data_IF_209167569433
#
_entry.id   IF_209167569433
#
_cell.length_a   1.000
_cell.length_b   1.000
_cell.length_c   1.000
_cell.angle_alpha   90.00
_cell.angle_beta   90.00
_cell.angle_gamma   90.00
#
_symmetry.space_group_name_H-M   'P 1'
#
loop_
_entity.id
_entity.type
_entity.pdbx_description
1 polymer ?
#
# COMPACT_ATOMS: atom_id res chain seq x y z
N UNK A 1 -25.17 2.12 6.87
CA UNK A 1 -24.16 1.02 7.96
C UNK A 1 -24.58 0.40 9.37
N UNK A 2 -25.32 1.35 10.31
CA UNK A 2 -26.17 1.01 11.56
C UNK A 2 -26.92 -0.06 11.64
N UNK A 3 -27.87 0.06 10.37
CA UNK A 3 -28.95 -1.09 9.84
C UNK A 3 -28.17 -2.29 10.25
N UNK A 4 -27.49 -2.39 9.03
CA UNK A 4 -26.15 -3.38 8.42
C UNK A 4 -25.08 -4.35 9.59
N UNK A 5 -24.66 -3.51 10.78
CA UNK A 5 -24.36 -4.02 11.68
C UNK A 5 -25.17 -4.63 12.57
N UNK A 6 -26.58 -4.14 12.57
CA UNK A 6 -27.57 -4.85 13.49
C UNK A 6 -27.68 -5.96 12.87
N UNK A 7 -27.65 -5.74 11.57
CA UNK A 7 -28.20 -7.46 10.62
C UNK A 7 -26.80 -8.43 10.93
N UNK A 8 -25.51 -8.00 11.27
CA UNK A 8 -24.50 -9.07 11.30
C UNK A 8 -23.60 -8.90 10.53
N UNK A 9 -23.62 -7.70 9.50
CA UNK A 9 -22.09 -7.04 9.31
C UNK A 9 -20.94 -6.65 10.00
N UNK A 10 -20.07 -7.90 9.66
CA UNK A 10 -18.82 -8.14 10.33
C UNK A 10 -17.67 -6.94 9.51
N UNK A 11 -17.29 -7.19 8.36
CA UNK A 11 -16.69 -6.58 7.67
C UNK A 11 -16.91 -6.60 5.92
N UNK A 12 -16.14 -5.18 6.06
CA UNK A 12 -16.43 -4.82 4.35
C UNK A 12 -15.31 -4.50 3.70
N UNK A 13 -15.15 -4.66 2.47
CA UNK A 13 -14.14 -4.49 1.33
C UNK A 13 -14.45 -2.94 0.99
N UNK A 14 -13.58 -1.81 1.18
CA UNK A 14 -13.80 -0.62 0.89
C UNK A 14 -12.87 -0.16 -0.06
N UNK A 15 -13.66 0.31 -1.20
CA UNK A 15 -11.94 0.76 -2.46
C UNK A 15 -11.77 1.99 -2.51
N UNK A 16 -11.45 2.56 -1.56
CA UNK A 16 -10.61 4.04 -1.23
C UNK A 16 -10.07 4.35 -2.41
N UNK A 17 -9.12 3.27 -3.29
CA UNK A 17 -8.40 3.80 -4.38
C UNK A 17 -6.75 4.73 -4.16
N UNK A 18 -7.41 5.42 -3.64
CA UNK A 18 -6.23 6.98 -3.20
C UNK A 18 -6.79 7.98 -2.80
N UNK A 19 -5.63 8.46 -2.25
CA UNK A 19 -6.21 10.00 -1.14
C UNK A 19 -5.23 11.09 -1.85
N UNK A 20 -5.01 10.96 -3.30
CA UNK A 20 -4.86 12.43 -4.27
C UNK A 20 -6.09 12.08 -5.37
N UNK A 21 -6.83 13.22 -5.10
CA UNK A 21 -7.90 13.76 -5.50
C UNK A 21 -7.51 13.73 -7.49
N UNK A 22 -6.00 13.78 -7.77
CA UNK A 22 -6.02 13.52 -8.90
C UNK A 22 -6.19 12.14 -9.72
N UNK A 23 -6.10 11.27 -8.98
CA UNK A 23 -5.32 10.30 -9.24
C UNK A 23 -6.56 9.24 -8.98
N UNK A 24 -7.88 9.79 -7.93
CA UNK A 24 -8.93 9.58 -8.12
C UNK A 24 -10.01 9.85 -9.36
N UNK A 25 -9.65 11.65 -9.75
CA UNK A 25 -9.90 11.87 -11.57
C UNK A 25 -9.44 10.88 -12.40
N UNK A 26 -8.56 10.48 -11.95
CA UNK A 26 -7.68 9.97 -13.57
C UNK A 26 -8.38 8.29 -13.41
N UNK A 27 -8.84 7.65 -12.45
CA UNK A 27 -9.26 6.50 -12.33
C UNK A 27 -11.13 6.52 -12.55
N UNK A 28 -11.59 7.55 -12.57
CA UNK A 28 -12.67 8.46 -12.85
C UNK A 28 -13.84 7.75 -11.87
N UNK A 29 -13.55 7.74 -10.75
CA UNK A 29 -13.96 7.30 -9.32
C UNK A 29 -15.44 7.88 -8.91
N UNK A 30 -15.51 9.27 -9.40
CA UNK A 30 -16.55 9.81 -9.23
C UNK A 30 -16.69 10.59 -7.55
N UNK A 31 -15.90 10.45 -6.64
CA UNK A 31 -15.84 10.42 -5.39
C UNK A 31 -14.70 11.61 -5.23
N UNK A 32 -14.34 12.04 -3.63
CA UNK A 32 -13.76 13.18 -3.00
C UNK A 32 -13.18 12.05 -2.25
N UNK A 33 -11.43 12.59 -2.17
CA UNK A 33 -10.92 12.41 -0.76
C UNK A 33 -11.30 12.41 0.48
N UNK A 34 -12.23 13.65 0.76
CA UNK A 34 -13.53 13.81 1.97
C UNK A 34 -14.07 12.82 2.12
N UNK A 35 -14.80 12.39 0.99
CA UNK A 35 -15.93 10.66 1.23
C UNK A 35 -15.03 10.19 1.34
N UNK A 36 -13.97 9.49 0.80
CA UNK A 36 -12.88 8.31 1.56
C UNK A 36 -12.65 8.75 2.67
N UNK A 37 -12.14 9.82 3.57
CA UNK A 37 -12.19 9.63 4.79
C UNK A 37 -13.46 9.86 5.86
N UNK A 38 -14.52 10.46 5.45
CA UNK A 38 -15.70 10.25 6.10
C UNK A 38 -16.21 8.70 5.98
N UNK A 39 -16.38 7.93 5.28
CA UNK A 39 -16.10 6.38 4.71
C UNK A 39 -15.36 5.76 6.13
N UNK A 40 -14.30 6.02 5.79
CA UNK A 40 -13.45 5.21 6.82
C UNK A 40 -13.84 5.92 8.82
N UNK A 41 -13.73 6.94 8.86
CA UNK A 41 -14.29 7.55 10.08
C UNK A 41 -15.78 6.68 10.53
N UNK A 42 -16.33 6.59 9.50
CA UNK A 42 -18.03 6.25 9.84
C UNK A 42 -17.55 4.54 10.10
N UNK A 43 -16.78 3.92 9.54
CA UNK A 43 -16.82 2.42 9.81
C UNK A 43 -16.04 2.22 10.86
N UNK A 44 -14.99 2.88 11.64
CA UNK A 44 -14.17 3.10 12.23
C UNK A 44 -14.99 3.18 13.46
N UNK A 45 -15.98 4.68 13.71
CA UNK A 45 -17.21 4.53 14.73
C UNK A 45 -18.72 3.89 14.97
N UNK A 46 -18.03 2.85 14.01
CA UNK A 46 -19.06 1.87 13.94
C UNK A 46 -18.68 0.31 14.46
N UNK A 47 -17.34 0.31 14.40
CA UNK A 47 -16.64 -0.71 14.84
C UNK A 47 -16.80 -1.92 13.75
N UNK A 48 -17.31 -1.24 12.72
CA UNK A 48 -16.93 -2.31 11.67
C UNK A 48 -15.81 -2.53 10.96
N UNK A 49 -15.05 -3.29 10.98
CA UNK A 49 -14.03 -4.21 10.37
C UNK A 49 -13.92 -3.74 8.99
N UNK A 50 -13.27 -3.12 8.22
CA UNK A 50 -12.73 -2.95 6.47
C UNK A 50 -11.53 -3.16 6.39
N UNK A 51 -11.33 -3.85 4.86
CA UNK A 51 -10.27 -4.25 3.98
C UNK A 51 -10.08 -2.54 2.86
N UNK A 52 -9.11 -2.19 3.15
CA UNK A 52 -9.23 -0.70 2.11
C UNK A 52 -8.33 -1.70 1.24
N UNK A 53 -9.46 -1.22 0.03
CA UNK A 53 -8.84 -1.09 -1.52
C UNK A 53 -7.65 -0.46 -2.09
N UNK A 54 -6.30 -0.05 -2.03
CA UNK A 54 -5.75 0.66 -2.33
C UNK A 54 -4.79 0.71 -3.50
N UNK A 55 -4.80 1.92 -4.17
CA UNK A 55 -3.23 1.96 -5.37
C UNK A 55 -2.44 2.82 -5.20
N UNK A 56 -1.60 2.63 -4.65
CA UNK A 56 -0.59 3.07 -4.56
C UNK A 56 0.54 3.72 -5.49
N UNK A 57 0.69 2.75 -6.79
CA UNK A 57 0.95 3.03 -8.32
C UNK A 57 0.16 3.06 -9.24
N UNK A 58 0.53 4.07 -10.43
CA UNK A 58 -0.24 4.15 -11.15
C UNK A 58 0.88 4.97 -11.80
N UNK A 59 0.23 4.90 -13.67
CA UNK A 59 1.10 5.35 -14.39
C UNK A 59 1.74 6.92 -14.73
N UNK A 60 1.11 7.70 -13.79
CA UNK A 60 1.44 9.16 -13.95
C UNK A 60 1.28 9.87 -12.51
N UNK A 61 1.41 8.46 -11.60
CA UNK A 61 1.64 9.25 -10.09
C UNK A 61 2.92 9.62 -10.14
N UNK A 62 2.62 11.34 -9.05
CA UNK A 62 4.09 11.64 -8.62
C UNK A 62 4.65 11.38 -7.25
N UNK A 63 5.96 11.70 -6.60
CA UNK A 63 6.38 11.37 -5.14
C UNK A 63 5.56 12.21 -4.32
N UNK A 64 4.82 13.16 -4.89
CA UNK A 64 3.99 14.23 -3.90
C UNK A 64 2.34 13.07 -3.46
N UNK A 65 2.29 12.79 -4.78
CA UNK A 65 1.24 11.98 -4.68
C UNK A 65 0.92 10.90 -3.81
N UNK A 66 2.61 10.14 -3.64
CA UNK A 66 3.04 9.02 -3.04
C UNK A 66 2.66 9.59 -1.45
N UNK A 67 3.39 10.48 -1.19
CA UNK A 67 3.64 11.37 -0.23
C UNK A 67 2.13 11.01 0.53
N UNK A 68 1.80 12.29 -0.19
CA UNK A 68 -0.13 12.19 0.24
C UNK A 68 -0.59 10.80 0.79
N UNK A 69 -0.65 9.76 -0.41
CA UNK A 69 -1.09 8.58 -0.01
C UNK A 69 -0.66 7.79 1.31
N UNK A 70 1.00 7.55 1.71
CA UNK A 70 1.42 7.43 2.74
C UNK A 70 1.20 8.55 4.01
N UNK A 71 0.73 9.89 4.09
CA UNK A 71 0.31 10.34 5.47
C UNK A 71 -1.11 9.46 5.45
N UNK A 72 -2.10 9.17 4.69
CA UNK A 72 -3.23 8.58 4.89
C UNK A 72 -3.25 6.83 5.03
N UNK A 73 -2.47 6.46 4.39
CA UNK A 73 -2.20 4.96 4.43
C UNK A 73 -1.41 4.82 6.33
N UNK A 74 -0.74 5.51 6.73
CA UNK A 74 -0.19 5.71 8.31
C UNK A 74 -1.59 5.93 8.95
N UNK A 75 -2.63 6.57 8.88
CA UNK A 75 -3.81 6.93 9.62
C UNK A 75 -4.53 5.22 9.93
N UNK A 76 -4.65 5.24 8.37
CA UNK A 76 -5.55 3.78 8.57
C UNK A 76 -4.96 2.53 9.34
N UNK A 77 -3.54 2.78 9.16
CA UNK A 77 -2.51 1.75 9.93
C UNK A 77 -2.89 1.27 11.27
N UNK A 78 -3.19 3.18 11.62
CA UNK A 78 -3.09 2.85 13.23
C UNK A 78 -4.47 3.05 13.49
N UNK A 79 -5.50 2.66 12.76
CA UNK A 79 -7.11 2.58 13.25
C UNK A 79 -7.16 0.83 13.38
N UNK A 80 -8.10 1.08 14.57
CA UNK A 80 -8.79 -0.27 15.10
C UNK A 80 -9.06 -1.35 14.25
N UNK A 81 -10.07 -0.78 13.25
CA UNK A 81 -11.00 -1.34 12.81
C UNK A 81 -10.45 -2.03 11.28
N UNK A 82 -9.40 -1.64 10.76
CA UNK A 82 -8.77 -1.68 9.83
C UNK A 82 -8.18 -2.80 9.41
N UNK A 83 -8.62 -3.47 8.44
CA UNK A 83 -8.15 -5.05 8.21
C UNK A 83 -7.33 -5.44 6.87
N UNK A 84 -6.00 -5.94 6.96
CA UNK A 84 -5.52 -6.25 5.90
C UNK A 84 -5.54 -5.28 5.39
N UNK A 85 -3.98 -4.89 4.74
CA UNK A 85 -3.55 -3.27 4.20
C UNK A 85 -2.47 -3.99 2.92
N UNK A 86 -2.83 -4.12 1.69
CA UNK A 86 -1.80 -4.50 0.75
C UNK A 86 -1.20 -3.05 0.00
N UNK A 87 0.21 -2.42 0.78
CA UNK A 87 1.32 -1.58 0.32
C UNK A 87 1.25 -1.55 -0.94
N UNK A 88 1.47 -3.02 -1.68
CA UNK A 88 2.12 -2.99 -2.88
C UNK A 88 1.72 -3.06 -4.04
N UNK A 89 0.56 -2.53 -4.20
CA UNK A 89 -0.52 -2.38 -5.29
C UNK A 89 -0.21 -1.24 -6.49
N UNK A 90 -0.06 -1.90 -7.61
CA UNK A 90 -0.14 -0.90 -9.05
C UNK A 90 -1.35 -1.04 -9.92
N UNK A 91 -1.47 -0.39 -10.17
CA UNK A 91 -3.24 -0.15 -10.99
C UNK A 91 -3.03 -1.06 -12.40
N UNK A 92 -3.68 -2.20 -12.01
CA UNK A 92 -4.22 -3.39 -13.15
C UNK A 92 -4.21 -2.93 -14.60
N UNK A 93 -3.39 -2.90 -15.69
CA UNK A 93 -4.31 -2.58 -16.94
C UNK A 93 -5.00 -3.70 -17.35
N UNK A 94 -5.96 -4.39 -17.65
CA UNK A 94 -6.91 -4.94 -18.07
C UNK A 94 -6.72 -4.40 -19.80
N UNK A 95 -6.85 -6.19 -20.31
CA UNK A 95 -6.69 -5.63 -21.82
C UNK A 95 -8.41 -5.60 -22.21
N UNK A 96 -8.32 -4.54 -23.41
CA UNK A 96 -9.23 -4.25 -23.84
C UNK A 96 -10.29 -2.43 -23.20
N UNK A 97 -9.36 -2.57 -21.79
CA UNK A 97 -9.69 -2.00 -21.45
C UNK A 97 -9.23 -0.20 -21.69
N UNK A 98 -10.12 1.12 -21.52
CA UNK A 98 -9.93 2.32 -22.01
C UNK A 98 -8.05 2.86 -21.64
N UNK A 99 -8.00 2.49 -20.41
CA UNK A 99 -6.44 2.84 -19.75
C UNK A 99 -5.70 1.95 -20.82
N UNK A 100 -5.65 0.73 -21.21
CA UNK A 100 -4.66 -0.21 -22.36
C UNK A 100 -4.29 0.91 -23.45
N UNK A 101 -5.56 1.55 -24.15
CA UNK A 101 -5.40 2.25 -25.25
C UNK A 101 -4.93 3.58 -25.15
N UNK A 102 -5.14 4.03 -23.99
CA UNK A 102 -4.61 5.37 -23.34
C UNK A 102 -2.97 5.49 -23.21
N UNK A 103 -2.21 3.99 -22.85
CA UNK A 103 -0.93 3.88 -22.27
C UNK A 103 -0.24 3.44 -23.40
N UNK A 104 -0.47 2.39 -24.39
CA UNK A 104 -0.33 2.13 -25.37
C UNK A 104 0.04 3.46 -26.43
N UNK A 105 -0.87 4.56 -26.82
CA UNK A 105 -1.14 5.63 -27.47
C UNK A 105 0.23 6.77 -26.98
N UNK A 106 0.75 6.56 -25.54
CA UNK A 106 1.70 7.00 -24.63
C UNK A 106 3.33 6.47 -24.86
N UNK A 107 3.08 5.19 -25.22
CA UNK A 107 4.56 4.85 -25.48
C UNK A 107 4.67 4.33 -24.05
N UNK A 108 3.82 3.93 -22.71
CA UNK A 108 3.82 3.64 -21.87
C UNK A 108 3.72 2.15 -21.27
N UNK A 109 2.71 1.51 -22.37
CA UNK A 109 2.35 0.30 -22.29
C UNK A 109 3.32 -0.87 -22.34
N UNK A 110 3.56 -2.02 -21.46
CA UNK A 110 4.56 -2.88 -21.54
C UNK A 110 3.73 -4.01 -21.84
N UNK A 111 3.50 -4.91 -22.81
CA UNK A 111 3.00 -5.98 -22.95
C UNK A 111 4.22 -7.63 -22.46
N UNK A 112 3.49 -8.07 -21.41
CA UNK A 112 4.59 -9.06 -20.91
C UNK A 112 3.37 -10.56 -20.79
N UNK A 113 3.31 -11.37 -21.82
CA UNK A 113 2.50 -12.51 -22.08
C UNK A 113 0.92 -11.84 -21.51
N UNK A 114 0.30 -12.69 -21.04
CA UNK A 114 -0.99 -12.89 -20.82
C UNK A 114 -1.50 -11.49 -19.60
N UNK A 115 -0.24 -10.52 -18.96
CA UNK A 115 -0.52 -9.51 -18.20
C UNK A 115 0.14 -8.04 -18.95
N UNK A 116 -0.52 -7.04 -18.82
CA UNK A 116 0.13 -5.46 -19.44
C UNK A 116 0.42 -5.03 -17.93
N UNK A 117 1.57 -4.54 -18.43
CA UNK A 117 2.17 -3.36 -17.34
C UNK A 117 2.78 -2.57 -18.10
N UNK A 118 2.87 -1.52 -17.25
CA UNK A 118 3.38 0.03 -17.74
C UNK A 118 4.79 0.47 -17.62
N UNK A 119 5.19 1.57 -17.93
CA UNK A 119 6.24 2.09 -17.62
C UNK A 119 5.92 3.49 -16.73
N UNK A 120 6.20 4.07 -15.66
CA UNK A 120 6.11 5.24 -14.77
C UNK A 120 6.56 6.64 -15.82
N UNK A 121 5.55 7.30 -16.00
CA UNK A 121 5.93 8.47 -16.52
C UNK A 121 7.20 9.07 -15.97
N UNK A 122 7.05 9.73 -14.15
CA UNK A 122 8.19 10.21 -13.92
C UNK A 122 9.40 9.31 -13.45
N UNK A 123 10.85 9.54 -14.14
CA UNK A 123 11.44 8.58 -13.46
C UNK A 123 11.88 9.03 -12.13
N UNK A 124 11.54 9.29 -11.69
CA UNK A 124 11.95 9.48 -9.73
C UNK A 124 11.08 8.18 -9.16
N UNK A 125 9.75 8.12 -9.21
CA UNK A 125 8.96 7.08 -9.03
C UNK A 125 9.22 5.95 -9.64
N UNK A 126 9.33 5.87 -10.65
CA UNK A 126 9.94 4.14 -10.93
C UNK A 126 11.40 4.11 -10.34
N UNK A 127 12.41 4.84 -9.88
CA UNK A 127 13.51 4.77 -8.36
C UNK A 127 12.71 4.49 -7.71
N UNK A 128 11.80 5.33 -6.99
CA UNK A 128 11.37 4.96 -5.27
C UNK A 128 10.53 3.77 -5.37
N UNK A 129 10.39 2.86 -6.79
CA UNK A 129 9.41 1.66 -6.84
C UNK A 129 10.58 0.47 -6.82
N UNK A 130 11.46 0.56 -7.70
CA UNK A 130 12.55 0.02 -7.73
C UNK A 130 13.15 -0.09 -6.05
N UNK A 131 13.54 0.72 -5.68
CA UNK A 131 14.32 0.58 -4.41
C UNK A 131 13.24 -0.09 -3.48
N UNK A 132 12.00 0.57 -2.84
CA UNK A 132 11.16 -0.28 -2.34
C UNK A 132 10.94 -1.54 -2.49
N UNK A 133 11.34 -2.08 -3.97
CA UNK A 133 10.90 -3.22 -4.28
C UNK A 133 11.87 -4.38 -4.09
N UNK A 134 13.25 -3.86 -3.87
CA UNK A 134 14.19 -5.40 -3.08
C UNK A 134 13.84 -5.31 -1.73
N UNK A 135 13.06 -4.78 -0.91
CA UNK A 135 13.04 -5.35 0.20
C UNK A 135 11.42 -5.65 0.19
N UNK A 136 10.63 -6.02 -0.53
CA UNK A 136 9.42 -6.62 -0.59
C UNK A 136 9.68 -8.18 -0.28
N UNK A 137 10.62 -8.96 -0.94
CA UNK A 137 10.40 -10.13 -0.97
C UNK A 137 10.81 -10.65 0.39
N UNK A 138 11.86 -9.97 1.69
CA UNK A 138 11.98 -9.94 2.80
C UNK A 138 10.63 -9.91 3.56
N UNK A 139 9.58 -8.79 3.21
CA UNK A 139 8.53 -8.86 4.25
C UNK A 139 7.53 -10.11 3.74
N UNK A 140 7.84 -10.27 2.45
CA UNK A 140 6.52 -11.66 1.76
C UNK A 140 6.95 -12.95 3.00
N UNK A 141 8.04 -13.26 3.07
CA UNK A 141 8.79 -14.69 3.80
C UNK A 141 8.80 -14.37 5.56
N UNK A 142 7.82 -13.02 5.93
CA UNK A 142 7.18 -13.04 7.31
C UNK A 142 5.91 -13.09 7.06
N UNK A 143 5.49 -12.62 6.28
CA UNK A 143 4.23 -12.94 5.94
C UNK A 143 3.53 -14.30 5.71
N UNK A 144 4.21 -15.18 5.22
CA UNK A 144 4.12 -16.48 4.92
C UNK A 144 3.58 -17.42 6.27
N UNK A 145 3.99 -16.83 7.23
CA UNK A 145 3.88 -17.42 8.58
C UNK A 145 2.47 -17.22 8.76
N UNK A 146 2.08 -16.30 8.66
CA UNK A 146 0.61 -16.08 8.69
C UNK A 146 -0.05 -17.14 8.76
N UNK A 147 -0.29 -18.24 8.35
CA UNK A 147 -1.09 -19.40 7.85
C UNK A 147 -0.75 -20.12 9.06
N UNK A 148 -0.09 -20.14 10.30
CA UNK A 148 -0.22 -20.93 11.75
C UNK A 148 -0.92 -19.62 12.63
N UNK A 149 -1.27 -18.80 12.40
CA UNK A 149 -2.02 -17.97 13.17
C UNK A 149 -3.34 -17.29 13.50
N UNK A 150 -3.39 -17.66 14.53
CA UNK A 150 -5.37 -17.09 14.35
C UNK A 150 -5.75 -15.74 13.97
N UNK A 151 -6.98 -15.16 14.34
CA UNK A 151 -7.14 -13.79 14.00
C UNK A 151 -6.93 -12.73 14.41
N UNK A 152 -6.57 -12.92 15.67
CA UNK A 152 -6.08 -11.63 16.51
C UNK A 152 -4.77 -11.41 15.88
N UNK A 153 -4.31 -12.60 16.06
CA UNK A 153 -2.68 -12.66 15.88
C UNK A 153 -2.49 -12.13 14.07
N UNK A 154 -3.26 -12.64 13.31
CA UNK A 154 -2.51 -12.03 11.97
C UNK A 154 -3.29 -10.74 11.80
N UNK A 155 -4.29 -10.22 12.57
CA UNK A 155 -4.17 -8.64 12.24
C UNK A 155 -2.94 -7.75 12.82
N UNK A 156 -3.09 -8.36 13.86
CA UNK A 156 -1.64 -7.35 14.73
C UNK A 156 -0.43 -7.66 13.93
N UNK A 157 0.20 -8.68 13.20
CA UNK A 157 1.11 -9.00 12.23
C UNK A 157 0.66 -8.16 11.07
N UNK A 158 -0.38 -7.88 10.38
CA UNK A 158 -0.56 -7.26 9.13
C UNK A 158 -0.19 -5.71 9.65
N UNK A 159 -0.97 -5.33 10.98
CA UNK A 159 -0.12 -3.86 11.67
C UNK A 159 1.42 -3.41 11.55
N UNK A 160 2.08 -4.70 12.23
CA UNK A 160 3.32 -4.56 12.33
C UNK A 160 4.33 -4.04 10.75
N UNK A 161 3.79 -5.17 9.75
CA UNK A 161 4.42 -5.15 8.61
C UNK A 161 3.57 -3.80 7.57
N UNK A 162 2.52 -3.36 8.25
CA UNK A 162 2.16 -2.35 7.60
C UNK A 162 3.06 -1.16 8.02
N UNK A 163 3.18 -0.99 9.37
CA UNK A 163 3.93 0.07 10.23
C UNK A 163 5.60 -0.08 9.48
N UNK A 164 5.81 -1.36 9.55
CA UNK A 164 7.45 -1.87 8.94
C UNK A 164 7.45 -0.69 7.31
N UNK A 165 6.19 -1.12 6.22
CA UNK A 165 6.48 -0.57 5.19
C UNK A 165 6.17 0.72 5.37
N UNK A 166 5.16 1.38 5.71
CA UNK A 166 5.42 2.99 5.92
C UNK A 166 6.81 3.87 6.25
N UNK A 167 6.89 2.72 7.05
CA UNK A 167 8.27 4.14 7.82
C UNK A 167 9.67 4.15 6.55
N UNK A 168 9.89 2.41 6.11
CA UNK A 168 10.65 2.03 5.02
C UNK A 168 10.71 3.23 3.47
N UNK A 169 9.40 3.38 3.10
CA UNK A 169 8.72 4.22 2.34
C UNK A 169 8.99 5.24 2.63
N UNK A 170 8.96 6.17 3.61
CA UNK A 170 8.97 7.36 4.42
C UNK A 170 10.78 7.57 4.41
N UNK A 171 11.71 6.67 4.69
CA UNK A 171 12.84 6.50 4.55
C UNK A 171 13.66 6.33 2.99
N UNK A 172 12.83 5.76 2.40
CA UNK A 172 13.07 5.79 0.95
C UNK A 172 13.16 7.35 0.61
N UNK A 173 12.03 8.03 0.38
CA UNK A 173 11.60 9.03 -0.38
C UNK A 173 12.56 9.98 0.33
N UNK A 174 12.76 10.03 2.08
CA UNK A 174 13.77 10.86 2.24
C UNK A 174 15.39 10.78 1.54
N UNK A 175 15.68 9.82 1.34
CA UNK A 175 17.25 9.47 0.95
C UNK A 175 17.01 9.91 -0.85
N UNK A 176 16.02 9.74 -1.31
CA UNK A 176 15.74 10.28 -2.60
C UNK A 176 15.62 12.07 -2.66
N UNK A 177 15.52 12.93 -1.60
CA UNK A 177 15.56 14.11 -1.42
C UNK A 177 17.10 14.71 -1.32
N UNK A 178 18.04 13.71 -0.87
CA UNK A 178 18.93 14.68 -0.68
C UNK A 178 19.79 14.31 -1.33
N UNK A 179 19.85 13.60 -2.82
CA UNK A 179 20.66 13.90 -4.11
C UNK A 179 21.65 12.94 -3.90
N UNK A 180 21.73 12.16 -3.04
CA UNK A 180 22.82 11.48 -2.05
C UNK A 180 23.08 9.64 -2.81
N UNK A 181 23.85 9.57 -3.54
CA UNK A 181 24.03 8.55 -4.65
C UNK A 181 25.15 7.33 -3.83
N UNK A 182 24.77 7.79 -2.31
CA UNK A 182 25.65 7.02 -1.62
C UNK A 182 25.75 5.82 -0.95
N UNK A 183 26.13 4.58 -1.90
CA UNK A 183 25.63 3.39 -1.67
C UNK A 183 25.78 3.08 -0.35
N UNK A 184 26.36 3.72 1.08
CA UNK A 184 26.62 3.27 2.56
C UNK A 184 25.14 3.93 2.69
N UNK A 185 24.94 5.19 2.81
CA UNK A 185 23.32 5.37 2.81
C UNK A 185 22.07 4.11 2.57
N UNK A 186 22.16 3.86 1.33
CA UNK A 186 21.40 2.51 1.22
C UNK A 186 21.50 1.33 1.86
N UNK A 187 22.95 0.68 2.21
CA UNK A 187 23.19 0.15 2.82
C UNK A 187 22.45 -0.27 4.42
N UNK A 188 22.57 0.85 5.15
CA UNK A 188 22.50 1.41 6.29
C UNK A 188 21.00 1.57 6.29
N UNK A 189 19.97 1.75 5.61
CA UNK A 189 18.69 1.73 5.21
C UNK A 189 18.24 0.52 5.22
N UNK A 190 19.29 -0.61 4.14
CA UNK A 190 18.87 -1.95 3.99
C UNK A 190 18.65 -2.83 5.43
N UNK A 191 19.99 -2.61 5.86
CA UNK A 191 20.22 -3.01 7.49
C UNK A 191 19.66 -2.60 8.63
N UNK A 192 18.61 -1.49 8.60
CA UNK A 192 17.85 -0.96 9.65
C UNK A 192 16.72 -1.67 9.16
N UNK A 193 15.86 -1.57 7.85
CA UNK A 193 14.97 -2.31 8.05
C UNK A 193 14.81 -4.50 7.99
N UNK A 194 15.87 -4.82 7.73
CA UNK A 194 16.58 -6.16 8.11
C UNK A 194 15.89 -6.09 9.75
N UNK A 195 16.72 -5.43 10.60
CA UNK A 195 16.89 -5.37 11.91
C UNK A 195 15.26 -5.50 12.25
N UNK A 196 14.70 -4.29 12.36
CA UNK A 196 13.23 -4.44 11.91
C UNK A 196 12.21 -5.12 12.17
N UNK A 197 12.50 -6.03 10.15
CA UNK A 197 11.88 -7.30 10.04
C UNK A 197 11.95 -8.45 11.13
N UNK A 198 13.21 -8.27 11.68
CA UNK A 198 14.01 -9.73 12.08
C UNK A 198 13.05 -9.37 13.70
N UNK A 199 12.59 -7.80 14.44
CA UNK A 199 12.19 -8.03 15.27
C UNK A 199 10.53 -8.43 15.09
N UNK A 200 9.84 -7.95 14.26
CA UNK A 200 8.13 -8.41 13.89
C UNK A 200 8.66 -10.19 13.61
N UNK A 201 9.63 -10.80 13.02
CA UNK A 201 9.53 -12.02 12.82
C UNK A 201 9.79 -13.17 14.74
N UNK A 202 10.40 -12.23 15.33
CA UNK A 202 10.37 -12.90 16.85
C UNK A 202 9.13 -12.66 17.66
N UNK A 203 8.67 -11.58 17.23
CA UNK A 203 7.10 -11.42 17.90
C UNK A 203 6.23 -12.16 17.52
N UNK A 204 6.46 -12.62 16.06
CA UNK A 204 5.46 -13.81 15.28
C UNK A 204 5.50 -15.24 15.90
N UNK A 205 6.75 -15.54 16.59
CA UNK A 205 7.32 -16.83 16.69
C UNK A 205 6.78 -16.91 18.18
N UNK A 206 7.04 -15.78 18.95
CA UNK A 206 6.56 -15.55 20.19
C UNK A 206 5.13 -16.29 20.95
N UNK A 207 3.86 -15.74 19.71
CA UNK A 207 2.35 -15.64 19.35
C UNK A 207 1.80 -17.55 19.10
N UNK A 208 3.34 -17.78 18.58
CA UNK A 208 3.11 -19.28 18.71
C UNK A 208 3.48 -20.20 19.51
N UNK A 209 3.77 -19.94 20.67
CA UNK A 209 4.09 -20.68 21.94
C UNK A 209 3.44 -20.27 23.02
#
# INVERSE_FOLDING_TARGET
FRFLKKAGLKEVFLGIESMSQKSLDFYRKGITVEQNRKAVETLERLEIYYRPGFILYEPYVTLDQIRENLGFIKELVSGRYCNKFHFFKGLRVYRGSPLEKRLEGRGLLRRNGWHNTYMWQDPAVARFIYLTGLLAPKMLSVKEKEAALNVRERRNLDRLLGQWSIHLYEEVLALMETDSDQPDRWMNLSLKADERLARIERTVHLMNV
#
